data_IF_918764529656
#
_entry.id   IF_918764529656
#
_cell.length_a   1.000
_cell.length_b   1.000
_cell.length_c   1.000
_cell.angle_alpha   90.00
_cell.angle_beta   90.00
_cell.angle_gamma   90.00
#
_symmetry.space_group_name_H-M   'P 1'
#
loop_
_entity.id
_entity.type
_entity.pdbx_description
1 polymer ?
#
# COMPACT_ATOMS: atom_id res chain seq x y z
N UNK A 1 16.67 4.07 4.88
CA UNK A 1 15.41 4.86 5.69
C UNK A 1 16.49 4.80 7.23
N UNK A 2 17.52 4.40 7.68
CA UNK A 2 17.83 4.52 8.95
C UNK A 2 18.04 5.92 9.33
N UNK A 3 18.54 6.91 8.19
CA UNK A 3 19.09 8.32 8.55
C UNK A 3 18.09 9.13 8.55
N UNK A 4 16.89 8.92 8.36
CA UNK A 4 15.88 9.75 8.22
C UNK A 4 15.14 9.66 9.79
N UNK A 5 15.10 8.46 10.31
CA UNK A 5 14.60 7.94 11.97
C UNK A 5 15.28 8.67 12.52
N UNK A 6 16.54 8.40 12.70
CA UNK A 6 16.95 9.74 13.15
C UNK A 6 17.45 10.98 13.30
N UNK A 7 17.44 11.39 11.97
CA UNK A 7 17.29 12.83 12.23
C UNK A 7 15.52 13.43 12.67
N UNK A 8 14.24 12.60 12.48
CA UNK A 8 13.24 12.94 13.00
C UNK A 8 13.55 12.79 14.92
N UNK A 9 13.94 11.65 15.59
CA UNK A 9 14.04 11.24 16.30
C UNK A 9 15.47 12.66 17.62
N UNK A 10 16.03 12.89 16.87
CA UNK A 10 16.79 13.83 17.19
C UNK A 10 15.92 15.16 17.12
N UNK A 11 15.03 15.71 16.43
CA UNK A 11 14.56 16.83 16.45
C UNK A 11 13.71 16.85 17.09
N UNK A 12 12.77 15.61 17.48
CA UNK A 12 12.04 15.53 18.92
C UNK A 12 12.51 16.28 20.08
N UNK A 13 13.65 15.17 20.45
CA UNK A 13 14.44 15.90 21.14
C UNK A 13 15.20 16.83 21.73
N UNK A 14 15.34 17.73 21.00
CA UNK A 14 15.60 19.34 20.62
C UNK A 14 14.04 20.08 21.04
N UNK A 15 13.26 19.51 20.71
CA UNK A 15 11.72 20.18 20.63
C UNK A 15 11.69 19.81 22.40
N UNK A 16 11.82 18.62 22.74
CA UNK A 16 11.40 18.25 24.31
C UNK A 16 11.80 19.39 25.47
N UNK A 17 13.39 19.70 24.79
CA UNK A 17 14.24 20.88 25.83
C UNK A 17 13.12 22.18 25.97
N UNK A 18 12.74 22.24 25.32
CA UNK A 18 12.12 23.88 24.82
C UNK A 18 11.26 24.16 26.28
N UNK A 19 11.71 25.53 27.31
CA UNK A 19 11.34 25.53 28.20
C UNK A 19 9.53 25.80 27.65
N UNK A 20 8.63 25.42 28.70
CA UNK A 20 6.93 25.52 29.00
C UNK A 20 6.94 27.21 29.07
N UNK A 21 5.57 27.56 28.62
CA UNK A 21 4.85 28.76 28.47
C UNK A 21 5.69 30.25 28.12
N UNK A 22 6.87 29.32 27.45
CA UNK A 22 7.72 30.45 26.26
C UNK A 22 6.85 30.65 25.20
N UNK A 23 6.96 31.43 24.06
CA UNK A 23 6.75 32.22 22.97
C UNK A 23 7.15 30.60 21.91
N UNK A 24 8.42 30.25 22.19
CA UNK A 24 8.96 29.07 21.57
C UNK A 24 8.45 27.76 21.63
N UNK A 25 7.78 27.50 22.79
CA UNK A 25 7.05 26.23 23.37
C UNK A 25 5.46 26.45 22.71
N UNK A 26 5.03 27.82 22.13
CA UNK A 26 3.99 27.64 21.23
C UNK A 26 3.90 27.27 19.87
N UNK A 27 5.40 27.28 19.30
CA UNK A 27 5.66 27.02 17.96
C UNK A 27 6.31 25.85 17.60
N UNK A 28 6.85 25.40 18.66
CA UNK A 28 7.44 24.01 18.99
C UNK A 28 6.32 22.87 19.28
N UNK A 29 5.28 23.23 19.44
CA UNK A 29 4.05 22.18 19.89
C UNK A 29 3.51 21.68 18.18
N UNK A 30 3.46 22.60 16.93
CA UNK A 30 3.03 22.00 15.65
C UNK A 30 4.20 20.91 15.80
N UNK A 31 5.27 21.46 15.90
CA UNK A 31 6.59 20.81 14.97
C UNK A 31 6.75 19.74 15.45
N UNK A 32 6.20 19.58 17.03
CA UNK A 32 6.34 17.94 17.68
C UNK A 32 5.26 17.24 17.30
N UNK A 33 4.04 17.54 17.26
CA UNK A 33 3.16 16.95 16.21
C UNK A 33 3.17 16.43 15.45
N UNK A 34 4.14 16.82 13.81
CA UNK A 34 4.52 16.62 12.72
C UNK A 34 5.68 15.82 13.09
N UNK A 35 6.34 15.89 13.70
CA UNK A 35 7.70 15.26 13.67
C UNK A 35 7.49 14.10 14.09
N UNK A 36 6.50 13.93 15.28
CA UNK A 36 5.98 12.45 15.70
C UNK A 36 5.10 11.84 14.56
N UNK A 37 4.58 12.26 13.92
CA UNK A 37 3.20 11.74 12.95
C UNK A 37 4.63 11.31 11.77
N UNK A 38 5.29 11.76 11.60
CA UNK A 38 6.54 11.59 10.65
C UNK A 38 7.02 10.56 11.02
N UNK A 39 7.74 10.06 12.12
CA UNK A 39 8.67 9.12 12.88
C UNK A 39 7.71 8.09 12.73
N UNK A 40 6.25 7.74 13.07
CA UNK A 40 5.32 7.03 12.93
C UNK A 40 5.06 6.32 11.52
N UNK A 41 5.21 7.21 10.99
CA UNK A 41 5.04 6.86 9.32
C UNK A 41 6.43 6.06 8.79
N UNK A 42 7.33 6.99 8.83
CA UNK A 42 9.07 6.24 8.82
C UNK A 42 9.26 4.67 8.89
N UNK A 43 8.63 4.68 10.62
CA UNK A 43 9.27 3.07 11.10
C UNK A 43 7.94 2.31 10.52
N UNK A 44 6.74 2.63 9.99
CA UNK A 44 5.42 1.53 9.96
C UNK A 44 6.14 1.61 8.03
N UNK A 45 6.79 2.11 7.46
CA UNK A 45 7.53 2.16 6.34
C UNK A 45 8.67 0.64 6.65
N UNK A 46 9.72 1.13 7.55
CA UNK A 46 10.32 0.09 7.23
C UNK A 46 9.98 -1.30 7.57
N UNK A 47 9.09 -1.30 8.79
CA UNK A 47 8.36 -2.48 9.24
C UNK A 47 8.22 -3.22 8.10
N UNK A 48 6.76 -2.64 7.57
CA UNK A 48 6.45 -2.79 5.92
C UNK A 48 7.30 -3.72 4.76
N UNK A 49 8.50 -2.40 4.59
CA UNK A 49 9.69 -3.04 4.25
C UNK A 49 10.09 -4.42 4.41
N UNK A 50 10.43 -4.35 5.28
CA UNK A 50 11.25 -5.31 5.89
C UNK A 50 10.72 -6.65 6.00
N UNK A 51 9.09 -6.70 6.10
CA UNK A 51 7.94 -8.09 5.88
C UNK A 51 8.06 -8.32 4.34
N UNK A 52 8.00 -7.55 3.50
CA UNK A 52 8.14 -7.16 2.08
C UNK A 52 9.14 -7.82 1.06
N UNK A 53 10.06 -8.14 1.79
CA UNK A 53 11.57 -7.82 1.14
C UNK A 53 11.83 -9.80 0.91
N UNK A 54 11.37 -10.33 2.16
CA UNK A 54 11.62 -11.76 1.24
C UNK A 54 10.44 -12.41 0.50
N UNK A 55 9.76 -11.49 0.14
CA UNK A 55 8.07 -12.09 -0.70
C UNK A 55 8.39 -10.74 -1.77
N UNK A 56 9.11 -10.47 -2.06
CA UNK A 56 9.06 -9.33 -3.25
C UNK A 56 9.28 -10.46 -4.43
N UNK A 57 9.95 -11.68 -4.81
CA UNK A 57 10.11 -12.61 -5.69
C UNK A 57 8.82 -12.87 -5.84
N UNK A 58 8.16 -13.09 -5.24
CA UNK A 58 6.52 -13.71 -5.92
C UNK A 58 5.62 -12.93 -5.86
N UNK A 59 5.91 -11.81 -5.26
CA UNK A 59 4.88 -10.56 -6.12
C UNK A 59 5.50 -10.00 -7.31
N UNK A 60 6.52 -10.26 -7.58
CA UNK A 60 7.30 -9.93 -8.98
C UNK A 60 6.17 -11.07 -10.24
N UNK A 61 6.35 -12.60 -9.19
CA UNK A 61 5.88 -13.86 -10.02
C UNK A 61 4.47 -13.35 -10.20
N UNK A 62 3.56 -13.25 -9.48
CA UNK A 62 1.96 -12.74 -9.32
C UNK A 62 1.77 -11.64 -10.60
N UNK A 63 2.99 -10.48 -10.84
CA UNK A 63 2.42 -9.45 -11.75
C UNK A 63 2.78 -10.21 -12.58
N UNK A 64 4.10 -10.72 -13.16
CA UNK A 64 4.49 -11.37 -14.50
C UNK A 64 5.70 -10.61 -14.39
N UNK A 65 6.19 -11.13 -15.92
CA UNK A 65 7.08 -9.95 -16.74
C UNK A 65 6.65 -9.75 -17.88
N UNK A 66 7.94 -8.58 -18.52
CA UNK A 66 7.55 -8.03 -19.69
C UNK A 66 6.31 -8.53 -20.52
N UNK A 67 6.34 -9.53 -21.04
CA UNK A 67 5.34 -9.62 -22.10
C UNK A 67 4.24 -10.42 -21.80
N UNK A 68 3.89 -10.96 -19.88
CA UNK A 68 2.61 -10.95 -19.72
C UNK A 68 2.49 -10.46 -18.14
N UNK A 69 3.06 -9.27 -18.54
CA UNK A 69 2.57 -8.18 -17.04
C UNK A 69 1.65 -8.33 -16.93
N UNK A 70 0.65 -8.34 -15.86
CA UNK A 70 -0.42 -7.96 -14.86
C UNK A 70 -0.31 -6.29 -14.47
N UNK A 71 0.74 -5.96 -13.60
CA UNK A 71 0.77 -4.83 -12.48
C UNK A 71 2.24 -4.74 -12.47
N UNK A 72 2.31 -3.77 -11.65
CA UNK A 72 3.69 -2.93 -11.37
C UNK A 72 3.15 -2.92 -9.69
N UNK A 73 4.50 -3.63 -9.30
CA UNK A 73 4.13 -3.26 -7.58
C UNK A 73 5.25 -2.44 -6.75
N UNK A 74 5.09 -1.68 -5.79
CA UNK A 74 5.68 -1.15 -4.74
C UNK A 74 5.65 -0.50 -3.34
N UNK A 75 6.40 -0.82 -2.37
CA UNK A 75 6.11 -0.62 -0.90
C UNK A 75 5.61 1.02 -0.57
N UNK A 76 4.64 1.27 0.04
CA UNK A 76 4.49 2.97 0.59
C UNK A 76 3.96 2.88 1.65
N UNK A 77 4.08 4.04 2.43
CA UNK A 77 2.91 4.15 3.83
C UNK A 77 2.69 2.56 4.37
N UNK A 78 3.40 1.93 4.47
CA UNK A 78 2.91 0.48 5.14
C UNK A 78 2.09 -0.22 4.37
N UNK A 79 2.06 -0.08 2.71
CA UNK A 79 0.84 -0.66 2.34
C UNK A 79 1.54 -1.13 0.83
N UNK A 80 1.52 -2.19 0.36
CA UNK A 80 2.03 -2.85 -0.73
C UNK A 80 0.98 -2.32 -2.24
N UNK A 81 1.24 -1.29 -3.12
CA UNK A 81 0.31 -0.87 -4.16
C UNK A 81 0.90 -1.34 -5.05
N UNK A 82 -0.20 -1.75 -6.00
CA UNK A 82 -0.48 -2.38 -7.20
C UNK A 82 -1.00 -1.70 -8.21
N UNK A 83 -0.15 -1.51 -9.16
CA UNK A 83 -0.82 -0.96 -10.24
C UNK A 83 -0.92 -1.54 -11.47
N UNK A 84 -2.51 -1.91 -11.72
CA UNK A 84 -2.89 -2.90 -12.57
C UNK A 84 -2.58 -1.96 -14.52
N UNK A 85 -2.96 -3.46 -15.30
CA UNK A 85 -2.54 -2.95 -16.38
C UNK A 85 -3.61 -3.01 -17.00
N UNK A 86 -3.92 -2.27 -18.11
CA UNK A 86 -5.22 -2.14 -18.89
C UNK A 86 -5.68 -3.21 -19.37
N UNK A 87 -7.07 -3.28 -18.66
CA UNK A 87 -7.46 -4.63 -19.14
C UNK A 87 -7.55 -5.57 -18.18
N UNK A 88 -7.12 -5.58 -16.75
CA UNK A 88 -6.70 -6.18 -15.93
C UNK A 88 -7.72 -5.44 -15.04
N UNK A 89 -7.23 -4.02 -15.16
CA UNK A 89 -7.84 -3.44 -13.96
C UNK A 89 -9.76 -3.27 -13.89
N UNK A 90 -9.91 -3.55 -15.29
CA UNK A 90 -11.50 -3.64 -15.70
C UNK A 90 -12.12 -4.98 -14.56
N UNK A 91 -11.64 -5.75 -15.33
CA UNK A 91 -11.64 -7.19 -14.47
C UNK A 91 -11.59 -7.50 -13.08
N UNK A 92 -10.95 -6.85 -12.74
CA UNK A 92 -10.67 -6.77 -11.26
C UNK A 92 -11.83 -5.73 -10.54
N UNK A 93 -11.83 -4.92 -10.91
CA UNK A 93 -13.01 -4.09 -10.63
C UNK A 93 -14.02 -4.19 -11.12
N UNK A 94 -14.59 -4.88 -11.50
CA UNK A 94 -16.12 -5.98 -11.88
C UNK A 94 -15.83 -6.39 -10.68
N UNK A 95 -14.55 -7.71 -10.57
CA UNK A 95 -14.51 -8.76 -9.75
C UNK A 95 -15.28 -8.84 -8.30
N UNK A 96 -14.88 -7.04 -7.70
CA UNK A 96 -14.95 -6.43 -6.72
C UNK A 96 -16.32 -5.84 -6.19
N UNK A 97 -16.39 -5.28 -7.44
CA UNK A 97 -17.85 -4.33 -7.51
C UNK A 97 -19.49 -5.15 -7.23
N UNK A 98 -20.09 -5.24 -6.12
CA UNK A 98 -21.54 -5.78 -6.32
C UNK A 98 -22.06 -5.92 -7.63
N UNK A 99 -22.47 -7.08 -7.84
CA UNK A 99 -23.31 -7.82 -9.30
C UNK A 99 -24.31 -6.85 -9.93
N UNK A 100 -25.25 -5.70 -8.82
CA UNK A 100 -25.98 -5.15 -9.38
C UNK A 100 -25.47 -3.49 -10.14
N UNK A 101 -24.21 -3.88 -9.74
CA UNK A 101 -23.32 -2.09 -10.46
C UNK A 101 -22.17 -2.82 -11.49
N UNK A 102 -21.86 -3.83 -11.86
CA UNK A 102 -21.04 -4.45 -12.86
C UNK A 102 -21.89 -3.56 -14.09
N UNK A 103 -21.33 -3.83 -15.39
CA UNK A 103 -21.34 -3.55 -16.93
C UNK A 103 -21.22 -4.74 -17.44
N UNK A 104 -22.26 -4.72 -18.00
CA UNK A 104 -22.50 -6.02 -18.92
C UNK A 104 -21.49 -6.72 -20.20
N UNK A 105 -20.25 -5.74 -20.30
CA UNK A 105 -19.26 -6.14 -21.28
C UNK A 105 -18.43 -7.87 -20.78
N UNK A 106 -18.95 -8.82 -21.57
CA UNK A 106 -18.39 -9.97 -21.34
C UNK A 106 -16.51 -9.78 -21.91
N UNK A 107 -15.49 -10.08 -20.93
CA UNK A 107 -13.85 -10.04 -20.89
C UNK A 107 -14.02 -11.28 -21.89
N UNK A 108 -12.51 -11.16 -22.19
CA UNK A 108 -12.00 -12.61 -22.62
C UNK A 108 -11.56 -13.57 -21.68
N UNK A 109 -12.45 -14.75 -22.09
CA UNK A 109 -11.81 -15.92 -20.60
C UNK A 109 -10.98 -15.95 -20.34
N UNK A 110 -9.56 -15.65 -20.65
CA UNK A 110 -8.25 -16.19 -20.63
C UNK A 110 -7.89 -14.52 -19.48
N UNK A 111 -8.67 -14.08 -19.54
CA UNK A 111 -7.98 -12.52 -18.73
C UNK A 111 -8.80 -12.27 -17.84
N UNK A 112 -10.07 -12.99 -17.70
CA UNK A 112 -11.08 -13.18 -16.50
C UNK A 112 -10.25 -14.23 -15.39
N UNK A 113 -9.46 -15.38 -16.10
CA UNK A 113 -8.62 -16.19 -15.57
C UNK A 113 -7.41 -15.91 -15.27
N UNK A 114 -7.00 -15.33 -15.48
CA UNK A 114 -5.59 -14.43 -15.43
C UNK A 114 -5.89 -13.23 -13.87
N UNK A 115 -6.91 -12.56 -14.12
CA UNK A 115 -7.03 -11.56 -13.19
C UNK A 115 -7.74 -12.12 -11.84
N UNK A 116 -8.51 -13.21 -11.95
CA UNK A 116 -8.91 -14.33 -10.42
C UNK A 116 -7.41 -14.62 -9.90
N UNK A 117 -6.18 -15.53 -11.21
CA UNK A 117 -5.62 -15.94 -10.33
C UNK A 117 -4.77 -14.70 -9.84
N UNK A 118 -4.68 -13.31 -10.39
CA UNK A 118 -3.87 -12.25 -9.57
C UNK A 118 -4.42 -11.81 -8.02
N UNK A 119 -5.64 -12.06 -7.82
CA UNK A 119 -6.46 -11.40 -7.06
C UNK A 119 -6.37 -12.91 -5.32
N UNK A 120 -6.26 -13.87 -6.17
CA UNK A 120 -6.09 -14.85 -4.80
C UNK A 120 -4.88 -14.94 -4.42
N UNK A 121 -3.89 -14.83 -5.65
CA UNK A 121 -2.15 -14.40 -5.03
C UNK A 121 -1.86 -13.56 -4.16
N UNK A 122 -2.46 -12.48 -5.21
CA UNK A 122 -2.68 -10.95 -3.43
C UNK A 122 -3.13 -11.15 -2.36
N UNK A 123 -4.37 -11.57 -2.40
CA UNK A 123 -4.74 -12.19 -1.12
C UNK A 123 -4.04 -13.13 -0.39
N UNK A 124 -3.33 -14.28 -0.48
CA UNK A 124 -2.61 -14.98 0.24
C UNK A 124 -1.23 -14.45 0.65
N UNK A 125 -0.58 -13.60 -0.81
CA UNK A 125 0.82 -12.97 -0.20
C UNK A 125 0.60 -12.06 0.73
N UNK A 126 -0.86 -10.85 0.56
CA UNK A 126 -1.34 -9.99 1.62
C UNK A 126 -1.18 -10.91 3.12
N UNK A 127 -2.12 -11.61 3.08
CA UNK A 127 -2.26 -12.22 4.53
C UNK A 127 -1.25 -13.27 5.24
N UNK A 128 0.02 -13.52 4.54
CA UNK A 128 1.01 -14.27 4.91
C UNK A 128 2.20 -12.85 5.04
N UNK A 129 2.31 -11.88 4.96
CA UNK A 129 3.19 -11.16 5.39
C UNK A 129 2.61 -9.61 6.17
N UNK A 130 1.50 -10.09 6.32
CA UNK A 130 0.47 -8.93 7.18
C UNK A 130 0.41 -7.56 7.21
N UNK A 131 0.29 -7.65 5.28
CA UNK A 131 0.50 -5.54 4.90
C UNK A 131 -0.98 -6.00 3.93
N UNK A 132 -1.14 -4.61 3.98
CA UNK A 132 -2.60 -4.23 2.90
C UNK A 132 -1.84 -4.46 1.87
N UNK A 133 -2.45 -4.92 0.64
CA UNK A 133 -2.78 -4.41 -0.63
C UNK A 133 -3.80 -3.59 -0.99
N UNK A 134 -3.46 -2.45 -1.72
CA UNK A 134 -4.04 -1.26 -2.67
C UNK A 134 -3.68 -1.57 -4.18
N UNK A 135 -5.29 -1.85 -4.71
CA UNK A 135 -5.07 -1.28 -5.75
C UNK A 135 -5.71 -0.74 -6.74
N UNK A 136 -5.04 0.03 -7.96
CA UNK A 136 -5.32 1.29 -8.57
C UNK A 136 -5.14 0.93 -10.32
N UNK A 137 -6.21 1.11 -11.02
CA UNK A 137 -6.03 0.88 -12.56
C UNK A 137 -5.01 1.25 -13.14
N UNK A 138 -5.42 1.25 -14.19
CA UNK A 138 -4.03 1.70 -15.29
C UNK A 138 -4.24 3.47 -15.27
N UNK A 139 -5.13 3.92 -14.89
CA UNK A 139 -4.75 5.75 -14.56
C UNK A 139 -4.44 6.07 -13.56
N UNK A 140 -4.19 5.21 -12.56
CA UNK A 140 -3.72 5.40 -11.08
C UNK A 140 -4.87 5.97 -10.17
N UNK A 141 -5.91 5.90 -10.34
CA UNK A 141 -7.41 5.79 -9.51
C UNK A 141 -7.15 4.81 -8.55
N UNK A 142 -7.51 4.68 -7.45
CA UNK A 142 -7.67 3.88 -6.56
C UNK A 142 -9.33 3.00 -6.35
N UNK A 143 -9.04 1.52 -6.64
CA UNK A 143 -9.97 0.59 -6.81
C UNK A 143 -10.27 0.02 -5.28
N UNK A 144 -9.80 -0.48 -4.92
CA UNK A 144 -9.80 -1.41 -3.40
C UNK A 144 -8.44 -1.42 -2.74
N UNK A 145 -8.94 -2.09 -1.37
CA UNK A 145 -8.03 -2.03 -0.39
C UNK A 145 -7.87 -3.60 -0.22
N UNK A 146 -7.26 -4.77 -0.15
CA UNK A 146 -7.28 -5.87 0.71
C UNK A 146 -6.48 -5.77 1.84
N UNK A 147 -7.49 -6.30 3.05
CA UNK A 147 -6.58 -6.17 4.47
C UNK A 147 -6.80 -7.52 4.79
N UNK A 148 -5.76 -7.84 5.31
CA UNK A 148 -5.53 -9.09 5.41
C UNK A 148 -6.06 -9.26 6.93
N UNK A 149 -5.95 -8.29 7.48
CA UNK A 149 -7.15 -8.27 9.13
C UNK A 149 -8.90 -8.46 9.24
N UNK A 150 -9.08 -8.11 8.03
CA UNK A 150 -10.56 -8.45 8.16
C UNK A 150 -10.90 -9.73 6.55
N UNK A 151 -9.51 -10.26 5.92
CA UNK A 151 -9.67 -11.33 4.94
C UNK A 151 -10.65 -10.60 3.78
N UNK A 152 -10.70 -9.51 3.58
CA UNK A 152 -11.76 -8.79 2.90
C UNK A 152 -11.19 -8.00 1.98
N UNK A 153 -11.55 -7.15 0.69
CA UNK A 153 -11.30 -5.95 0.07
C UNK A 153 -12.57 -4.75 0.44
N UNK A 154 -12.07 -3.46 0.57
CA UNK A 154 -12.90 -2.38 1.18
C UNK A 154 -12.47 -1.34 -0.35
N UNK A 155 -13.50 -0.31 0.09
CA UNK A 155 -13.56 0.28 -1.04
C UNK A 155 -13.11 2.09 -0.35
#
# INVERSE_FOLDING_TARGET
MDHLRRKLENALSQLAIVPQGTLAQAEAQPLSGLYTSSLTKAESNLQAALRFQPYEPKFFLACGSASQQKCTYSVRSGTVRLNLLQGYDNIIDQSITPPDQRNGTMPAAQLVSQSNQLLQDITLLSTEIQIPVELYDAQGAFLARYRPDLDGFVR
#
